data_IF_847518859916
#
_entry.id   IF_847518859916
#
_cell.length_a   1.000
_cell.length_b   1.000
_cell.length_c   1.000
_cell.angle_alpha   90.00
_cell.angle_beta   90.00
_cell.angle_gamma   90.00
#
_symmetry.space_group_name_H-M   'P 1'
#
loop_
_entity.id
_entity.type
_entity.pdbx_description
1 polymer ?
#
# COMPACT_ATOMS: atom_id res chain seq x y z
N UNK A 1 -24.02 -5.08 15.77
CA UNK A 1 -24.18 -6.87 15.74
C UNK A 1 -23.17 -7.27 14.29
N UNK A 2 -22.66 -8.24 14.39
CA UNK A 2 -22.11 -8.50 13.16
C UNK A 2 -22.96 -9.80 12.67
N UNK A 3 -23.66 -9.53 11.56
CA UNK A 3 -24.31 -10.49 10.89
C UNK A 3 -22.85 -12.10 10.46
N UNK A 4 -22.64 -12.81 11.43
CA UNK A 4 -22.53 -14.23 10.59
C UNK A 4 -21.48 -14.54 9.89
N UNK A 5 -20.64 -15.23 10.03
CA UNK A 5 -19.89 -16.33 9.56
C UNK A 5 -20.14 -17.22 10.97
N UNK A 6 -21.10 -18.11 10.39
CA UNK A 6 -21.53 -19.18 11.33
C UNK A 6 -20.54 -20.11 11.98
N UNK A 7 -20.54 -20.56 12.95
CA UNK A 7 -19.68 -21.88 13.50
C UNK A 7 -19.83 -23.24 12.55
N UNK A 8 -21.05 -22.98 11.52
CA UNK A 8 -21.33 -23.76 10.76
C UNK A 8 -20.49 -23.80 9.39
N UNK A 9 -20.10 -22.30 9.36
CA UNK A 9 -19.48 -21.70 7.88
C UNK A 9 -17.69 -22.27 8.08
N UNK A 10 -17.48 -22.60 9.53
CA UNK A 10 -15.99 -22.95 10.12
C UNK A 10 -16.16 -24.53 10.04
N UNK A 11 -17.38 -25.60 10.21
CA UNK A 11 -17.48 -26.38 10.14
C UNK A 11 -17.58 -27.45 9.08
N UNK A 12 -18.16 -26.56 7.67
CA UNK A 12 -17.92 -26.66 6.55
C UNK A 12 -16.51 -26.13 6.46
N UNK A 13 -15.09 -25.31 6.75
CA UNK A 13 -13.91 -25.35 6.17
C UNK A 13 -13.64 -26.50 6.63
N UNK A 14 -13.88 -27.51 7.79
CA UNK A 14 -13.34 -28.62 7.65
C UNK A 14 -13.46 -30.05 6.76
N UNK A 15 -15.35 -29.99 6.85
CA UNK A 15 -16.04 -30.58 5.42
C UNK A 15 -15.27 -30.84 4.71
N UNK A 16 -15.32 -29.35 3.51
CA UNK A 16 -14.89 -29.01 2.72
C UNK A 16 -12.98 -29.85 2.77
N UNK A 17 -12.50 -29.01 3.16
CA UNK A 17 -10.88 -29.35 3.20
C UNK A 17 -11.37 -31.11 3.33
N UNK A 18 -11.95 -31.65 3.87
CA UNK A 18 -11.65 -33.55 3.64
C UNK A 18 -12.31 -33.76 2.16
N UNK A 19 -13.10 -33.33 1.61
CA UNK A 19 -14.26 -33.76 0.89
C UNK A 19 -13.52 -33.33 -1.10
N UNK A 20 -13.21 -32.25 -0.79
CA UNK A 20 -12.75 -31.45 -2.36
C UNK A 20 -11.32 -32.02 -2.52
N UNK A 21 -10.78 -32.42 -2.02
CA UNK A 21 -9.12 -32.70 -2.47
C UNK A 21 -8.64 -31.39 -3.68
N UNK A 22 -9.32 -30.32 -3.43
CA UNK A 22 -9.14 -29.56 -4.44
C UNK A 22 -8.84 -28.09 -3.80
N UNK A 23 -7.36 -27.79 -4.06
CA UNK A 23 -6.79 -26.68 -3.13
C UNK A 23 -7.19 -25.34 -3.90
N UNK A 24 -7.76 -25.18 -4.92
CA UNK A 24 -8.43 -24.28 -5.59
C UNK A 24 -9.75 -23.71 -4.78
N UNK A 25 -10.30 -24.57 -4.57
CA UNK A 25 -11.69 -24.33 -3.99
C UNK A 25 -11.58 -23.92 -2.41
N UNK A 26 -10.34 -24.79 -1.54
CA UNK A 26 -9.85 -24.21 -0.97
C UNK A 26 -9.33 -23.38 -0.93
N UNK A 27 -8.55 -22.34 -1.30
CA UNK A 27 -8.17 -21.34 -1.61
C UNK A 27 -9.27 -19.92 -1.52
N UNK A 28 -10.34 -19.82 -2.49
CA UNK A 28 -11.15 -19.12 -2.73
C UNK A 28 -11.85 -19.28 -1.39
N UNK A 29 -12.09 -19.99 -0.85
CA UNK A 29 -13.29 -20.11 0.67
C UNK A 29 -12.26 -19.27 1.67
N UNK A 30 -11.19 -19.80 1.65
CA UNK A 30 -10.36 -18.88 2.74
C UNK A 30 -10.22 -17.11 2.42
N UNK A 31 -10.27 -16.91 1.01
CA UNK A 31 -10.35 -16.02 0.87
C UNK A 31 -11.72 -15.10 0.43
N UNK A 32 -12.53 -15.56 0.48
CA UNK A 32 -14.37 -14.99 0.76
C UNK A 32 -13.90 -14.85 2.04
N UNK A 33 -13.70 -15.63 3.21
CA UNK A 33 -13.80 -15.31 4.40
C UNK A 33 -12.81 -13.88 4.77
N UNK A 34 -11.49 -14.47 4.07
CA UNK A 34 -10.67 -13.25 4.83
C UNK A 34 -10.57 -12.05 3.91
N UNK A 35 -11.85 -11.99 3.53
CA UNK A 35 -12.28 -10.33 2.41
C UNK A 35 -11.85 -9.32 3.23
N UNK A 36 -11.46 -7.81 2.83
CA UNK A 36 -12.11 -6.53 3.47
C UNK A 36 -12.38 -6.05 2.37
N UNK A 37 -13.69 -6.25 1.87
CA UNK A 37 -14.43 -5.62 0.77
C UNK A 37 -15.80 -4.69 1.98
N UNK A 38 -15.15 -5.01 3.22
CA UNK A 38 -16.44 -4.37 4.17
C UNK A 38 -15.68 -3.31 5.16
N UNK A 39 -16.08 -1.91 5.43
CA UNK A 39 -15.03 -1.27 5.97
C UNK A 39 -14.59 -1.51 7.44
N UNK A 40 -15.50 -2.29 8.10
CA UNK A 40 -15.31 -3.00 9.36
C UNK A 40 -14.70 -4.20 9.27
N UNK A 41 -14.54 -4.89 8.44
CA UNK A 41 -13.33 -6.07 8.30
C UNK A 41 -11.95 -5.64 8.59
N UNK A 42 -11.64 -4.22 7.69
CA UNK A 42 -10.53 -3.95 7.95
C UNK A 42 -9.68 -2.89 8.80
N UNK A 43 -11.34 -2.09 9.54
CA UNK A 43 -10.53 -1.41 11.00
C UNK A 43 -10.57 -2.64 11.84
N UNK A 44 -11.42 -3.74 12.00
CA UNK A 44 -11.46 -4.71 12.91
C UNK A 44 -9.98 -5.49 12.93
N UNK A 45 -9.94 -5.71 11.93
CA UNK A 45 -8.41 -6.63 11.38
C UNK A 45 -7.05 -5.93 12.22
N UNK A 46 -6.65 -4.38 11.51
CA UNK A 46 -5.89 -3.80 12.00
C UNK A 46 -5.69 -3.97 13.88
N UNK A 47 -7.30 -2.99 14.30
CA UNK A 47 -7.37 -3.00 15.84
C UNK A 47 -6.64 -4.46 16.44
N UNK A 48 -7.11 -5.79 15.76
CA UNK A 48 -6.52 -6.99 16.24
C UNK A 48 -4.68 -7.17 16.00
N UNK A 49 -4.45 -6.68 14.93
CA UNK A 49 -3.14 -7.08 14.76
C UNK A 49 -2.22 -6.34 15.40
N UNK A 50 -2.38 -4.53 15.50
CA UNK A 50 -1.74 -3.86 17.05
C UNK A 50 -1.60 -4.35 17.79
N UNK A 51 -1.81 -4.87 18.50
CA UNK A 51 -1.21 -5.58 19.85
C UNK A 51 -0.37 -6.93 19.91
N UNK A 52 -0.47 -7.74 18.36
CA UNK A 52 0.50 -8.28 18.27
C UNK A 52 1.90 -8.06 17.64
N UNK A 53 1.72 -6.51 17.22
CA UNK A 53 2.80 -5.97 17.18
C UNK A 53 3.78 -4.78 18.33
N UNK A 54 3.18 -4.90 19.57
CA UNK A 54 3.71 -4.74 20.99
C UNK A 54 3.83 -5.96 21.31
N UNK A 55 5.63 -5.84 21.83
CA UNK A 55 5.92 -7.15 22.55
C UNK A 55 5.56 -7.29 23.78
N UNK A 56 4.51 -7.11 24.34
CA UNK A 56 3.84 -7.76 25.50
C UNK A 56 2.84 -8.03 25.86
N UNK A 57 2.09 -8.05 24.71
CA UNK A 57 0.38 -8.24 25.11
C UNK A 57 0.30 -9.88 24.97
N UNK A 58 -0.44 -10.40 25.57
CA UNK A 58 -1.27 -12.29 25.53
C UNK A 58 -1.87 -11.75 24.52
N UNK A 59 -1.78 -12.62 23.57
CA UNK A 59 -2.72 -12.60 21.97
C UNK A 59 -3.66 -13.20 21.99
N UNK A 60 -4.30 -14.22 23.52
CA UNK A 60 -5.33 -14.31 23.51
C UNK A 60 -6.10 -13.61 23.95
N UNK A 61 -6.23 -12.47 24.95
CA UNK A 61 -7.46 -11.40 25.36
C UNK A 61 -7.56 -10.68 24.34
N UNK A 62 -7.21 -10.69 22.64
CA UNK A 62 -7.31 -9.65 21.79
C UNK A 62 -8.76 -10.21 21.24
N UNK A 63 -9.31 -11.29 21.45
CA UNK A 63 -10.36 -11.95 20.74
C UNK A 63 -11.47 -12.22 21.24
N UNK A 64 -12.75 -11.89 21.36
CA UNK A 64 -14.17 -12.20 21.83
C UNK A 64 -14.45 -13.57 22.16
N UNK A 65 -14.31 -14.53 20.93
CA UNK A 65 -14.58 -15.85 20.46
C UNK A 65 -13.39 -16.50 19.51
N UNK A 66 -13.35 -17.85 19.51
CA UNK A 66 -12.69 -18.82 17.91
C UNK A 66 -13.11 -18.34 17.26
N UNK A 67 -14.48 -17.75 16.92
CA UNK A 67 -14.87 -17.49 15.55
C UNK A 67 -14.11 -16.13 15.00
N UNK A 68 -13.74 -15.53 15.99
CA UNK A 68 -13.54 -13.77 16.13
C UNK A 68 -11.22 -13.89 15.54
N UNK A 69 -11.29 -14.80 16.31
CA UNK A 69 -9.74 -15.42 15.90
C UNK A 69 -9.38 -16.06 14.34
N UNK A 70 -10.25 -16.94 14.38
CA UNK A 70 -10.16 -17.88 12.98
C UNK A 70 -10.48 -17.12 11.59
N UNK A 71 -11.31 -15.49 11.83
CA UNK A 71 -11.26 -14.73 10.94
C UNK A 71 -10.24 -13.75 10.55
N UNK A 72 -9.87 -13.44 11.89
CA UNK A 72 -8.32 -12.64 11.71
C UNK A 72 -7.14 -13.64 11.06
N UNK A 73 -7.37 -15.10 11.51
CA UNK A 73 -5.92 -15.88 10.89
C UNK A 73 -6.61 -15.75 9.42
N UNK A 74 -7.35 -16.12 8.78
CA UNK A 74 -7.61 -15.84 7.10
C UNK A 74 -7.63 -14.90 6.62
N UNK A 75 -7.98 -13.43 7.35
CA UNK A 75 -7.22 -12.74 6.73
C UNK A 75 -5.51 -12.17 6.74
N UNK A 76 -5.01 -12.64 7.38
CA UNK A 76 -3.53 -12.72 7.46
C UNK A 76 -2.86 -13.56 6.45
N UNK A 77 -3.68 -14.62 6.66
CA UNK A 77 -3.39 -15.67 5.22
C UNK A 77 -3.53 -14.93 4.10
N UNK A 78 -4.50 -14.01 3.68
CA UNK A 78 -4.88 -13.75 2.31
C UNK A 78 -3.45 -12.81 2.47
N UNK A 79 -3.50 -11.78 3.53
CA UNK A 79 -1.70 -11.49 3.19
C UNK A 79 -0.52 -11.82 3.06
N UNK A 80 -0.67 -12.72 3.85
CA UNK A 80 0.66 -13.86 3.94
C UNK A 80 1.08 -14.41 2.65
N UNK A 81 -0.50 -14.82 1.80
CA UNK A 81 -0.35 -15.54 0.48
C UNK A 81 -0.25 -14.93 -0.62
N UNK A 82 0.06 -13.30 -0.57
CA UNK A 82 0.37 -12.43 -1.44
C UNK A 82 2.42 -12.34 -1.51
N UNK A 83 2.91 -12.84 -0.19
CA UNK A 83 4.37 -13.29 -0.34
C UNK A 83 5.01 -14.91 -0.59
N UNK A 84 3.85 -15.69 -1.12
CA UNK A 84 4.17 -16.85 -1.62
C UNK A 84 4.55 -16.93 -3.18
N UNK A 85 5.87 -17.19 -3.20
CA UNK A 85 7.05 -17.11 -4.48
C UNK A 85 7.10 -18.72 -5.04
N UNK A 86 6.77 -19.90 -4.03
CA UNK A 86 7.02 -21.04 -4.39
C UNK A 86 5.86 -22.30 -4.16
N UNK A 87 4.60 -21.47 -3.74
CA UNK A 87 3.78 -22.87 -3.17
C UNK A 87 1.91 -22.77 -4.65
N UNK A 88 2.24 -21.12 -5.51
CA UNK A 88 1.58 -21.18 -5.92
C UNK A 88 1.61 -20.51 -7.34
N UNK A 89 0.76 -20.90 -8.26
CA UNK A 89 0.86 -19.91 -9.52
C UNK A 89 0.49 -18.34 -9.61
N UNK A 90 1.30 -17.81 -10.50
CA UNK A 90 1.22 -16.35 -10.17
C UNK A 90 0.00 -15.51 -10.43
N UNK A 91 -0.32 -16.35 -11.64
CA UNK A 91 -2.25 -16.22 -12.01
C UNK A 91 -3.07 -16.94 -11.05
N UNK A 92 -3.30 -17.23 -9.91
CA UNK A 92 -3.66 -17.90 -9.07
C UNK A 92 -3.28 -16.48 -7.71
N UNK A 93 -2.24 -16.32 -7.29
CA UNK A 93 -1.91 -15.13 -6.26
C UNK A 93 -2.94 -13.64 -6.68
N UNK A 94 -2.39 -13.56 -8.29
CA UNK A 94 -3.06 -12.32 -8.79
C UNK A 94 -5.07 -12.53 -8.52
N UNK A 95 -5.70 -13.64 -8.95
CA UNK A 95 -7.00 -13.86 -8.73
C UNK A 95 -7.33 -13.41 -7.56
N UNK A 96 -6.38 -13.81 -6.20
CA UNK A 96 -7.22 -14.26 -5.42
C UNK A 96 -6.66 -12.43 -4.71
N UNK A 97 -5.37 -12.14 -4.52
CA UNK A 97 -5.25 -10.76 -3.48
C UNK A 97 -5.70 -9.60 -4.47
N UNK A 98 -5.69 -9.41 -5.93
CA UNK A 98 -6.35 -8.42 -6.62
C UNK A 98 -7.51 -7.68 -6.38
N UNK A 99 -8.69 -9.07 -5.56
CA UNK A 99 -9.97 -8.83 -5.35
C UNK A 99 -9.85 -8.04 -3.93
N UNK A 100 -8.91 -8.56 -3.16
CA UNK A 100 -8.81 -7.96 -2.02
C UNK A 100 -8.23 -6.79 -1.27
N UNK A 101 -7.04 -6.36 -2.69
CA UNK A 101 -6.45 -4.95 -2.83
C UNK A 101 -7.45 -4.14 -3.07
N UNK A 102 -8.24 -4.22 -4.37
CA UNK A 102 -9.16 -3.26 -5.07
C UNK A 102 -10.15 -2.96 -3.73
N UNK A 103 -11.18 -3.64 -2.96
CA UNK A 103 -11.70 -3.26 -2.23
C UNK A 103 -10.39 -2.40 -1.36
N UNK A 104 -9.80 -2.82 -0.69
CA UNK A 104 -8.84 -1.43 -0.32
C UNK A 104 -8.52 -0.08 -0.67
N UNK A 105 -8.05 -0.41 -1.95
CA UNK A 105 -8.10 0.93 -2.26
C UNK A 105 -9.24 1.80 -2.37
N UNK A 106 -10.68 1.26 -2.71
CA UNK A 106 -11.65 1.85 -2.64
C UNK A 106 -11.92 2.36 -0.85
N UNK A 107 -11.47 1.69 0.01
CA UNK A 107 -11.71 2.13 1.21
C UNK A 107 -10.76 3.27 1.65
N UNK A 108 -9.55 3.04 0.94
CA UNK A 108 -8.63 4.31 1.16
C UNK A 108 -9.31 5.56 0.57
N UNK A 109 -10.58 5.45 -0.29
CA UNK A 109 -11.09 6.62 -0.33
C UNK A 109 -12.23 7.14 0.40
N UNK A 110 -12.92 6.32 1.67
CA UNK A 110 -13.56 6.66 2.24
C UNK A 110 -13.83 7.90 2.94
N UNK A 111 -14.73 8.30 3.43
CA UNK A 111 -15.49 9.32 3.99
C UNK A 111 -14.71 9.41 5.44
N UNK A 112 -15.21 7.85 6.15
CA UNK A 112 -14.24 7.82 7.79
C UNK A 112 -12.90 7.51 7.47
N UNK A 113 -12.44 8.65 8.31
CA UNK A 113 -10.75 8.31 8.74
C UNK A 113 -10.21 7.57 8.84
N UNK A 114 -10.75 6.63 10.03
CA UNK A 114 -11.00 5.32 10.72
C UNK A 114 -10.38 3.79 9.43
N UNK A 115 -11.64 3.85 8.39
CA UNK A 115 -11.50 3.22 7.73
C UNK A 115 -10.14 3.39 6.52
N UNK A 116 -9.74 4.77 6.61
CA UNK A 116 -8.70 5.34 5.33
C UNK A 116 -7.20 4.78 6.25
N UNK A 117 -7.60 5.27 7.32
CA UNK A 117 -5.98 4.91 8.24
C UNK A 117 -5.68 3.42 8.70
N UNK A 118 -6.87 2.78 8.21
CA UNK A 118 -7.11 1.20 8.83
C UNK A 118 -6.71 0.31 7.13
N UNK A 119 -6.66 0.93 5.96
CA UNK A 119 -6.88 0.21 4.87
C UNK A 119 -5.39 0.87 3.80
N UNK A 120 -4.82 1.76 4.46
CA UNK A 120 -3.47 2.04 3.69
C UNK A 120 -2.56 1.44 5.16
N UNK A 121 -2.85 1.17 6.28
CA UNK A 121 -1.94 0.39 7.10
C UNK A 121 -1.61 -0.99 6.38
N UNK A 122 -2.75 -1.51 5.70
CA UNK A 122 -2.93 -3.09 5.38
C UNK A 122 -1.89 -3.39 3.88
N UNK A 123 -2.61 -1.95 2.82
CA UNK A 123 -1.52 -1.71 2.00
C UNK A 123 -0.32 -1.57 1.91
N UNK A 124 0.39 -0.80 3.45
CA UNK A 124 1.56 -0.76 3.31
C UNK A 124 2.03 -2.00 3.69
N UNK A 125 1.40 -3.16 4.46
CA UNK A 125 1.94 -4.62 4.81
C UNK A 125 1.71 -5.12 3.26
N UNK A 126 1.17 -5.00 2.25
CA UNK A 126 1.36 -5.57 0.75
C UNK A 126 2.23 -4.86 0.45
N UNK A 127 2.80 -3.45 0.16
CA UNK A 127 3.65 -3.17 -0.27
C UNK A 127 5.25 -3.74 0.13
N UNK A 128 5.20 -3.96 1.70
CA UNK A 128 6.62 -4.18 2.43
C UNK A 128 7.09 -6.20 1.59
N UNK A 129 5.71 -6.79 1.72
CA UNK A 129 6.17 -8.15 2.19
C UNK A 129 5.58 -8.81 0.96
N UNK A 130 5.17 -8.33 -0.12
CA UNK A 130 4.21 -9.27 -1.31
C UNK A 130 5.28 -9.06 -2.73
N UNK A 131 5.20 -10.37 -3.35
CA UNK A 131 5.64 -10.39 -4.46
C UNK A 131 5.73 -9.45 -5.74
N UNK A 132 6.74 -9.14 -6.56
CA UNK A 132 6.77 -8.03 -6.94
C UNK A 132 5.52 -7.71 -8.11
N UNK A 133 5.14 -8.65 -8.62
CA UNK A 133 3.87 -8.06 -9.71
C UNK A 133 2.97 -7.58 -8.15
N UNK A 134 2.48 -8.21 -7.30
CA UNK A 134 1.89 -7.39 -6.09
C UNK A 134 1.77 -5.88 -5.92
N UNK A 135 3.26 -6.23 -5.43
CA UNK A 135 3.83 -4.85 -5.25
C UNK A 135 3.77 -3.60 -6.32
N UNK A 136 4.17 -3.68 -7.83
CA UNK A 136 3.46 -2.98 -8.96
C UNK A 136 1.95 -2.66 -8.55
N UNK A 137 1.00 -3.56 -8.32
CA UNK A 137 -0.44 -3.11 -8.23
C UNK A 137 -0.68 -1.91 -7.36
N UNK A 138 -0.01 -1.90 -6.11
CA UNK A 138 0.10 -1.72 -5.19
C UNK A 138 1.00 0.56 -5.59
N UNK A 139 1.72 -0.31 -6.38
CA UNK A 139 2.52 0.77 -6.54
C UNK A 139 1.66 1.89 -7.66
N UNK A 140 1.31 1.23 -8.49
CA UNK A 140 -0.06 1.58 -9.57
C UNK A 140 -1.56 2.54 -8.59
N UNK A 141 -1.40 2.16 -8.21
CA UNK A 141 -2.58 2.57 -7.27
C UNK A 141 -2.31 3.46 -6.34
N UNK A 142 -1.72 3.72 -5.54
CA UNK A 142 -0.71 4.62 -4.97
C UNK A 142 -0.80 5.94 -5.65
N UNK A 143 0.17 5.74 -6.88
CA UNK A 143 0.25 6.76 -7.74
C UNK A 143 -0.59 7.50 -8.07
N UNK A 144 -1.97 6.85 -8.29
CA UNK A 144 -3.42 7.29 -9.14
C UNK A 144 -4.03 7.57 -8.04
N UNK A 145 -4.06 7.39 -6.33
CA UNK A 145 -4.38 7.98 -5.31
C UNK A 145 -3.57 9.52 -4.99
N UNK A 146 -2.45 9.30 -4.95
CA UNK A 146 -1.29 10.29 -4.94
C UNK A 146 -1.96 11.42 -6.03
N UNK A 147 -1.93 11.26 -6.98
CA UNK A 147 -2.31 12.71 -8.19
C UNK A 147 -3.69 13.15 -7.77
N UNK A 148 -4.66 12.03 -7.44
CA UNK A 148 -5.95 12.61 -7.19
C UNK A 148 -6.13 13.78 -6.04
N UNK A 149 -5.29 12.77 -5.01
CA UNK A 149 -5.57 14.19 -3.22
C UNK A 149 -4.91 15.29 -3.91
N UNK A 150 -3.57 15.54 -4.39
CA UNK A 150 -2.87 16.92 -4.93
C UNK A 150 -3.94 17.37 -5.91
N UNK A 151 -4.95 17.36 -6.78
CA UNK A 151 -5.88 17.99 -7.65
C UNK A 151 -7.19 18.16 -7.18
N UNK A 152 -7.14 17.47 -5.66
CA UNK A 152 -8.43 18.30 -4.98
C UNK A 152 -8.02 18.96 -3.59
N UNK A 153 -6.73 19.06 -2.80
CA UNK A 153 -6.17 19.76 -2.75
C UNK A 153 -5.15 19.79 -1.41
N UNK A 154 -3.99 20.27 -1.47
CA UNK A 154 -3.07 19.49 -0.80
C UNK A 154 -2.51 19.14 0.61
N UNK A 155 -3.37 20.81 0.96
CA UNK A 155 -3.14 20.99 2.66
C UNK A 155 -3.87 20.19 3.18
N UNK A 156 -5.54 19.59 2.30
CA UNK A 156 -6.21 18.81 3.44
C UNK A 156 -6.09 17.67 3.40
N UNK A 157 -5.25 17.18 2.77
CA UNK A 157 -4.66 15.56 2.11
C UNK A 157 -3.33 15.14 2.84
N UNK A 158 -2.90 16.32 3.28
CA UNK A 158 -1.24 16.22 3.59
C UNK A 158 -0.87 14.70 3.76
N UNK A 159 -1.37 14.50 5.31
CA UNK A 159 -1.30 12.90 5.80
C UNK A 159 -1.52 11.94 4.83
N UNK A 160 -2.31 11.88 3.95
CA UNK A 160 -2.50 10.76 3.15
C UNK A 160 -1.43 10.68 1.86
N UNK A 161 -1.10 12.22 1.36
CA UNK A 161 -0.03 12.32 0.24
C UNK A 161 0.74 11.68 1.20
N UNK A 162 0.97 11.86 2.18
CA UNK A 162 2.43 11.44 2.64
C UNK A 162 3.02 9.84 3.10
N UNK A 163 1.24 9.42 3.57
CA UNK A 163 1.04 7.69 3.15
C UNK A 163 1.16 7.19 1.68
N UNK A 164 0.63 7.68 1.06
CA UNK A 164 1.22 7.35 -0.67
C UNK A 164 2.58 7.43 -0.51
N UNK A 165 3.20 8.58 -0.49
CA UNK A 165 4.86 8.58 -0.61
C UNK A 165 5.68 7.61 -0.25
N UNK A 166 5.03 7.58 1.35
CA UNK A 166 5.98 6.41 1.99
C UNK A 166 5.81 5.08 1.56
N UNK A 167 4.52 4.54 1.15
CA UNK A 167 4.23 3.45 0.72
C UNK A 167 5.46 3.65 -0.90
N UNK A 168 5.05 4.16 -1.93
CA UNK A 168 5.80 4.66 -2.87
C UNK A 168 7.33 4.08 -3.11
N UNK A 169 7.85 4.77 -1.99
CA UNK A 169 9.18 4.59 -1.33
C UNK A 169 9.92 3.26 -1.12
N UNK A 170 8.68 2.44 -0.43
CA UNK A 170 8.74 0.68 -0.01
C UNK A 170 8.91 -0.04 -1.77
N UNK A 171 7.92 0.11 -2.51
CA UNK A 171 7.72 -0.32 -4.04
C UNK A 171 8.76 0.29 -5.13
N UNK A 172 9.58 0.91 -5.06
CA UNK A 172 10.31 1.87 -5.84
C UNK A 172 10.90 0.76 -7.17
N UNK A 173 11.42 -0.41 -6.30
CA UNK A 173 12.23 -1.20 -7.50
C UNK A 173 10.88 -2.02 -8.22
N UNK A 174 9.61 -1.88 -8.02
CA UNK A 174 8.36 -2.35 -8.64
C UNK A 174 7.86 -2.16 -9.52
N UNK A 175 8.08 -0.53 -9.23
CA UNK A 175 7.77 0.80 -10.60
C UNK A 175 8.34 0.23 -11.61
N UNK A 176 7.49 0.29 -12.62
CA UNK A 176 8.24 1.08 -14.00
C UNK A 176 8.69 2.01 -14.52
N UNK A 177 9.70 1.98 -15.56
CA UNK A 177 9.88 3.42 -16.22
C UNK A 177 9.01 4.58 -16.15
N UNK A 178 7.44 4.09 -16.63
CA UNK A 178 6.34 5.06 -16.87
C UNK A 178 5.51 5.68 -15.08
N UNK A 179 6.12 4.68 -14.40
CA UNK A 179 5.10 5.01 -13.35
C UNK A 179 6.31 5.88 -12.34
N UNK A 180 7.67 5.37 -12.67
CA UNK A 180 8.81 6.19 -11.93
C UNK A 180 8.87 7.90 -12.57
N UNK A 181 8.48 7.92 -13.68
CA UNK A 181 8.55 9.26 -13.72
C UNK A 181 7.13 10.40 -13.33
N UNK A 182 6.08 9.52 -13.37
CA UNK A 182 5.05 9.32 -12.47
C UNK A 182 5.15 10.35 -11.07
N UNK A 183 5.84 8.85 -10.98
CA UNK A 183 6.10 9.39 -9.65
C UNK A 183 7.18 11.04 -9.16
N UNK A 184 8.28 10.64 -10.21
CA UNK A 184 8.72 12.07 -10.17
C UNK A 184 8.19 12.74 -10.22
N UNK A 185 7.10 13.47 -11.31
CA UNK A 185 6.42 14.72 -11.46
C UNK A 185 5.30 14.63 -10.05
N UNK A 186 5.27 13.92 -9.30
CA UNK A 186 3.95 14.24 -8.11
C UNK A 186 4.76 14.75 -7.45
N UNK A 187 6.35 14.13 -7.49
CA UNK A 187 7.40 14.85 -6.67
C UNK A 187 7.38 16.06 -6.35
N UNK A 188 7.61 16.56 -7.72
CA UNK A 188 7.85 17.90 -8.11
C UNK A 188 6.54 18.77 -8.14
N UNK A 189 5.91 18.05 -7.90
CA UNK A 189 4.27 19.33 -7.36
C UNK A 189 4.44 19.62 -5.99
N UNK A 190 4.90 18.28 -5.74
CA UNK A 190 5.07 18.69 -4.03
C UNK A 190 6.11 19.66 -3.67
N UNK A 191 6.96 19.80 -4.40
CA UNK A 191 8.31 20.63 -4.36
C UNK A 191 8.04 21.95 -4.98
N UNK A 192 6.51 21.83 -5.36
CA UNK A 192 6.61 23.59 -5.60
C UNK A 192 5.16 23.61 -4.84
N UNK A 193 4.50 23.13 -4.17
CA UNK A 193 3.50 23.62 -3.00
C UNK A 193 4.12 24.03 -1.80
N UNK A 194 3.76 25.27 -1.25
CA UNK A 194 4.44 25.35 -0.11
C UNK A 194 4.02 25.51 0.91
N UNK A 195 2.92 24.30 1.15
CA UNK A 195 2.60 23.58 2.34
C UNK A 195 3.24 22.36 2.76
N UNK A 196 3.89 21.95 1.36
CA UNK A 196 4.85 21.17 1.94
C UNK A 196 6.23 20.74 2.28
N UNK A 197 6.64 19.84 3.21
CA UNK A 197 8.03 20.07 3.64
C UNK A 197 9.45 19.71 2.44
N UNK A 198 10.07 20.30 1.98
CA UNK A 198 10.67 20.56 0.21
C UNK A 198 12.07 19.33 0.96
N UNK A 199 12.58 19.55 1.95
CA UNK A 199 13.69 18.46 2.53
C UNK A 199 13.48 16.64 2.37
N UNK A 200 12.15 16.69 2.92
CA UNK A 200 11.25 15.14 2.75
C UNK A 200 11.19 15.02 1.56
N UNK A 201 10.65 15.98 0.51
CA UNK A 201 10.35 15.14 -0.63
C UNK A 201 11.62 15.07 -1.75
N UNK A 202 12.36 15.60 -1.38
CA UNK A 202 13.87 15.65 -1.78
C UNK A 202 14.59 14.80 -1.52
N UNK A 203 14.86 13.99 0.18
CA UNK A 203 15.09 13.33 0.12
C UNK A 203 14.32 11.57 -0.79
N UNK A 204 13.18 12.06 -0.48
CA UNK A 204 12.43 10.30 -1.62
C UNK A 204 13.04 11.08 -3.04
N UNK A 205 13.04 11.91 -3.53
CA UNK A 205 13.30 11.88 -5.39
C UNK A 205 14.87 11.32 -5.24
N UNK A 206 16.03 11.41 -4.17
CA UNK A 206 16.84 11.29 -4.37
C UNK A 206 16.86 9.47 -4.48
N UNK A 207 16.07 8.79 -3.92
CA UNK A 207 16.43 7.37 -3.69
C UNK A 207 15.86 6.78 -5.51
N UNK A 208 14.87 7.62 -6.01
CA UNK A 208 14.40 7.52 -7.45
C UNK A 208 15.48 7.84 -8.32
N UNK A 209 16.56 8.79 -7.80
CA UNK A 209 17.62 8.74 -8.93
C UNK A 209 18.50 7.38 -9.11
N UNK A 210 19.09 6.74 -7.54
CA UNK A 210 19.26 6.12 -7.25
C UNK A 210 19.03 4.65 -7.68
N UNK A 211 17.97 4.42 -8.06
CA UNK A 211 16.89 3.22 -8.66
C UNK A 211 17.19 3.23 -9.94
N UNK A 212 17.12 4.30 -11.19
CA UNK A 212 17.40 4.57 -11.90
C UNK A 212 18.83 4.41 -12.85
N UNK A 213 18.92 3.34 -13.98
CA UNK A 213 20.49 3.51 -14.29
C UNK A 213 21.24 5.03 -15.02
N UNK A 214 19.55 5.86 -15.41
CA UNK A 214 20.02 7.00 -16.36
C UNK A 214 18.80 7.56 -15.97
N UNK A 215 18.99 8.39 -14.82
CA UNK A 215 18.02 9.45 -14.34
C UNK A 215 17.73 10.40 -15.18
N UNK A 216 18.65 11.34 -15.80
CA UNK A 216 18.81 12.05 -16.20
C UNK A 216 17.87 12.06 -17.62
N UNK A 217 18.13 10.60 -18.26
CA UNK A 217 17.42 10.17 -19.52
C UNK A 217 15.74 9.58 -19.08
N UNK A 218 15.52 9.00 -17.78
CA UNK A 218 14.12 8.91 -17.79
C UNK A 218 13.44 9.95 -17.28
N UNK A 219 13.77 10.65 -16.57
CA UNK A 219 13.33 12.05 -15.65
C UNK A 219 13.15 13.59 -16.56
N UNK A 220 13.68 13.45 -17.98
CA UNK A 220 14.30 14.22 -18.74
C UNK A 220 12.95 15.41 -18.74
N UNK A 221 11.79 14.87 -18.74
CA UNK A 221 10.77 16.39 -19.25
C UNK A 221 10.60 16.68 -17.34
N UNK A 222 11.00 15.91 -16.08
CA UNK A 222 11.09 16.60 -14.91
C UNK A 222 11.67 17.40 -14.72
N UNK A 223 13.15 17.17 -14.85
CA UNK A 223 13.85 18.09 -15.45
C UNK A 223 13.89 19.71 -15.16
N UNK A 224 13.57 20.02 -16.20
CA UNK A 224 12.90 21.66 -16.42
C UNK A 224 12.28 21.98 -15.08
N UNK A 225 11.35 21.18 -14.51
CA UNK A 225 10.64 21.46 -13.70
C UNK A 225 11.36 21.35 -12.06
N UNK A 226 11.88 20.56 -12.01
CA UNK A 226 12.96 20.64 -10.80
C UNK A 226 13.83 21.88 -10.79
N UNK A 227 14.05 22.36 -11.93
CA UNK A 227 14.83 23.48 -11.65
C UNK A 227 14.20 24.90 -11.37
N UNK A 228 12.85 25.35 -11.76
CA UNK A 228 11.74 25.83 -11.48
C UNK A 228 11.69 25.85 -9.93
N UNK A 229 11.33 24.30 -9.19
CA UNK A 229 11.53 24.42 -7.81
C UNK A 229 12.38 24.60 -7.20
N UNK A 230 13.76 24.84 -7.42
CA UNK A 230 15.16 24.83 -7.22
C UNK A 230 15.63 26.57 -7.02
N UNK A 231 14.22 27.19 -8.04
CA UNK A 231 14.89 28.68 -7.96
C UNK A 231 13.29 29.01 -7.02
N UNK A 232 12.46 28.17 -7.19
CA UNK A 232 11.05 28.47 -5.85
C UNK A 232 11.37 29.02 -4.50
N UNK A 233 12.58 27.91 -4.06
CA UNK A 233 12.79 27.59 -2.37
C UNK A 233 13.57 28.62 -2.41
N UNK A 234 13.45 29.23 -0.60
CA UNK A 234 14.19 29.93 -0.05
C UNK A 234 14.97 29.03 1.00
N UNK A 235 15.34 27.69 1.10
CA UNK A 235 16.13 26.96 1.80
C UNK A 235 16.73 26.76 0.75
N UNK A 236 18.26 27.14 1.01
CA UNK A 236 19.48 27.31 0.47
C UNK A 236 20.01 25.79 0.41
N UNK A 237 19.85 25.13 1.14
CA UNK A 237 20.47 23.70 0.91
C UNK A 237 19.85 22.81 0.32
N UNK A 238 18.39 23.37 0.62
CA UNK A 238 17.78 22.31 -0.62
C UNK A 238 17.78 22.84 -2.16
N UNK A 239 17.86 23.94 -2.06
CA UNK A 239 17.90 24.94 -3.62
C UNK A 239 19.12 23.89 -3.88
N UNK A 240 20.79 23.81 -3.26
CA UNK A 240 21.52 23.63 -3.96
C UNK A 240 21.45 22.18 -4.40
N UNK A 241 20.38 21.35 -3.43
CA UNK A 241 21.01 19.37 -3.71
C UNK A 241 19.65 19.26 -4.95
N UNK A 242 18.65 20.03 -4.86
CA UNK A 242 18.05 20.30 -6.36
C UNK A 242 18.52 20.78 -7.73
N UNK A 243 19.69 21.51 -7.68
CA UNK A 243 20.54 21.61 -9.04
C UNK A 243 21.51 21.02 -9.01
N UNK A 244 22.17 19.97 -7.80
CA UNK A 244 22.64 18.86 -8.06
C UNK A 244 21.78 18.09 -8.76
N UNK A 245 20.46 17.17 -8.24
CA UNK A 245 19.73 15.98 -8.95
C UNK A 245 19.67 16.43 -10.49
N UNK A 246 19.11 18.11 -10.77
CA UNK A 246 19.01 18.38 -12.03
C UNK A 246 19.88 18.50 -13.18
N UNK A 247 21.43 18.35 -12.66
CA UNK A 247 22.76 18.78 -13.03
C UNK A 247 23.56 17.54 -13.28
N UNK A 248 23.59 16.14 -12.24
CA UNK A 248 24.75 15.19 -12.12
C UNK A 248 23.70 14.08 -12.02
N UNK A 249 22.58 13.85 -12.30
CA UNK A 249 21.92 12.92 -11.83
C UNK A 249 21.75 11.83 -13.41
#
# INVERSE_FOLDING_TARGET
>A
MLPYLSVTDLLSWRQLSRQTRNLEALIEHVAEIGSMDRPTSVVDFVEKSLPRMAKDAPCTAAFRDDAEQKLHECRNWCVAFAQSKTLCAESRVRRTVDKNLQSLFGHCWSADASVVASAQLVVLNYANNAVPFVQQRVAGAMLDLMDCLLQSGTGIHLQHIWTCTQTLVIVLRSLTVRERQKCVALFVKLLLDPSFPKRKVLEKLKMLWIVDDNPRRTYADSLQQLQIAAKSTNEADVQCELYELARFG
#
